data_IF_905184825420
#
_entry.id   IF_905184825420
#
_cell.length_a   1.000
_cell.length_b   1.000
_cell.length_c   1.000
_cell.angle_alpha   90.00
_cell.angle_beta   90.00
_cell.angle_gamma   90.00
#
_symmetry.space_group_name_H-M   'P 1'
#
loop_
_entity.id
_entity.type
_entity.pdbx_description
1 polymer ?
#
# COMPACT_ATOMS: atom_id res chain seq x y z
N UNK A 1 -14.77 45.09 -9.09
CA UNK A 1 -13.34 44.88 -9.15
C UNK A 1 -13.14 43.37 -8.99
N UNK A 2 -12.63 42.89 -9.82
CA UNK A 2 -12.62 41.59 -10.62
C UNK A 2 -11.71 40.97 -9.43
N UNK A 3 -11.88 39.67 -8.86
CA UNK A 3 -11.36 38.82 -8.02
C UNK A 3 -10.36 38.01 -8.80
N UNK A 4 -8.99 38.46 -9.13
CA UNK A 4 -8.01 37.59 -9.43
C UNK A 4 -7.77 35.98 -8.99
N UNK A 5 -8.93 35.49 -9.46
CA UNK A 5 -8.71 33.71 -9.20
C UNK A 5 -7.11 32.96 -9.83
N UNK A 6 -6.84 32.41 -8.70
CA UNK A 6 -5.36 32.27 -9.50
C UNK A 6 -5.51 30.76 -10.46
N UNK A 7 -6.44 30.29 -10.04
CA UNK A 7 -6.90 29.07 -11.56
C UNK A 7 -8.52 28.91 -12.08
N UNK A 8 -8.70 28.80 -13.20
CA UNK A 8 -9.84 28.82 -13.49
C UNK A 8 -10.94 27.88 -12.74
N UNK A 9 -10.10 26.66 -12.51
CA UNK A 9 -10.78 25.72 -11.38
C UNK A 9 -11.00 26.08 -9.48
N UNK A 10 -10.23 27.65 -9.40
CA UNK A 10 -10.55 27.82 -8.26
C UNK A 10 -11.88 28.76 -8.44
N UNK A 11 -11.55 29.61 -9.22
CA UNK A 11 -13.68 30.09 -9.72
C UNK A 11 -14.34 28.99 -9.97
N UNK A 12 -14.29 27.90 -10.79
CA UNK A 12 -15.19 27.34 -10.28
C UNK A 12 -15.91 26.91 -9.11
N UNK A 13 -14.44 26.21 -8.30
CA UNK A 13 -15.27 25.97 -6.96
C UNK A 13 -16.01 27.06 -6.17
N UNK A 14 -15.41 28.68 -5.79
CA UNK A 14 -16.25 29.96 -5.22
C UNK A 14 -17.26 29.66 -6.06
N UNK A 15 -17.68 29.46 -7.17
CA UNK A 15 -18.92 28.87 -7.75
C UNK A 15 -20.24 28.26 -7.13
N UNK A 16 -19.64 27.03 -7.30
CA UNK A 16 -20.24 25.52 -7.23
C UNK A 16 -20.44 25.84 -5.65
N UNK A 17 -19.80 26.15 -4.90
CA UNK A 17 -20.18 26.52 -3.18
C UNK A 17 -20.97 27.38 -3.35
N UNK A 18 -20.81 28.51 -3.90
CA UNK A 18 -21.93 29.70 -3.80
C UNK A 18 -23.56 29.01 -4.42
N UNK A 19 -23.44 28.60 -5.08
CA UNK A 19 -24.79 27.95 -5.67
C UNK A 19 -25.15 27.16 -5.06
N UNK A 20 -24.49 26.22 -4.20
CA UNK A 20 -25.13 24.57 -3.63
C UNK A 20 -24.78 24.87 -1.87
N UNK A 21 -25.16 26.53 -1.66
CA UNK A 21 -25.00 26.78 -0.32
C UNK A 21 -26.40 27.07 0.40
N UNK A 22 -26.97 26.23 1.23
CA UNK A 22 -28.72 27.31 0.99
C UNK A 22 -28.21 27.29 2.93
N UNK A 23 -29.36 28.27 3.92
CA UNK A 23 -29.19 28.82 5.37
C UNK A 23 -27.70 28.49 5.72
N UNK A 24 -26.56 29.06 5.20
CA UNK A 24 -25.08 28.27 5.84
C UNK A 24 -25.02 27.39 5.55
N UNK A 25 -25.40 26.22 5.29
CA UNK A 25 -24.88 24.94 4.99
C UNK A 25 -24.60 24.52 3.45
N UNK A 26 -22.90 24.03 3.24
CA UNK A 26 -23.07 23.69 1.65
C UNK A 26 -22.83 22.10 1.29
N UNK A 27 -23.77 21.99 0.32
CA UNK A 27 -23.94 20.70 0.02
C UNK A 27 -22.18 20.16 -1.06
N UNK A 28 -21.65 19.28 0.27
CA UNK A 28 -20.27 18.96 -0.42
C UNK A 28 -20.21 18.28 -1.04
N UNK A 29 -21.37 17.51 -1.35
CA UNK A 29 -21.43 16.12 -2.34
C UNK A 29 -21.56 16.46 -3.85
N UNK A 30 -22.78 17.30 -4.16
CA UNK A 30 -22.62 18.06 -5.13
C UNK A 30 -21.94 18.79 -5.81
N UNK A 31 -21.37 20.08 -5.17
CA UNK A 31 -20.02 20.72 -5.24
C UNK A 31 -19.18 19.74 -5.79
N UNK A 32 -18.75 18.45 -5.02
CA UNK A 32 -17.65 17.43 -5.49
C UNK A 32 -17.95 16.64 -6.46
N UNK A 33 -19.59 16.83 -6.98
CA UNK A 33 -19.26 16.45 -8.47
C UNK A 33 -19.35 17.31 -9.47
N UNK A 34 -19.50 18.35 -9.31
CA UNK A 34 -19.55 19.32 -10.32
C UNK A 34 -18.28 19.61 -10.82
N UNK A 35 -17.61 19.79 -9.48
CA UNK A 35 -15.74 20.16 -9.67
C UNK A 35 -14.95 19.19 -10.22
N UNK A 36 -15.54 17.75 -10.25
CA UNK A 36 -15.01 17.02 -10.93
C UNK A 36 -14.90 16.52 -11.96
N UNK A 37 -16.16 16.57 -12.66
CA UNK A 37 -16.54 16.68 -13.62
C UNK A 37 -15.95 17.97 -14.29
N UNK A 38 -16.18 18.99 -13.89
CA UNK A 38 -15.61 19.82 -15.10
C UNK A 38 -13.89 19.91 -15.37
N UNK A 39 -13.30 19.32 -13.76
CA UNK A 39 -11.95 19.14 -14.22
C UNK A 39 -11.37 18.03 -14.15
N UNK A 40 -12.09 17.49 -14.85
CA UNK A 40 -11.32 15.89 -14.65
C UNK A 40 -10.79 15.45 -14.02
N UNK A 41 -11.09 15.89 -12.47
CA UNK A 41 -9.94 15.71 -11.08
C UNK A 41 -10.88 14.64 -10.43
N UNK A 42 -10.30 12.92 -10.40
CA UNK A 42 -10.91 12.71 -9.43
C UNK A 42 -10.11 13.28 -7.86
N UNK A 43 -11.01 13.98 -7.02
CA UNK A 43 -10.54 14.49 -5.45
C UNK A 43 -11.48 13.53 -4.53
N UNK A 44 -11.24 14.05 -3.14
CA UNK A 44 -11.67 13.27 -1.90
C UNK A 44 -12.54 14.50 -1.67
N UNK A 45 -13.41 14.23 -0.87
CA UNK A 45 -14.61 15.18 0.04
C UNK A 45 -13.55 16.36 0.68
N UNK A 46 -13.14 15.54 1.67
CA UNK A 46 -11.86 16.22 2.36
C UNK A 46 -10.69 16.84 1.74
N UNK A 47 -10.37 16.55 0.57
CA UNK A 47 -9.06 17.48 0.00
C UNK A 47 -10.11 18.79 -0.93
N UNK A 48 -11.45 18.54 -1.18
CA UNK A 48 -12.15 19.70 -1.75
C UNK A 48 -12.52 20.44 -0.67
N UNK A 49 -12.91 20.23 0.22
CA UNK A 49 -13.15 20.90 1.83
C UNK A 49 -11.69 21.75 2.07
N UNK A 50 -10.66 21.12 2.14
CA UNK A 50 -9.27 21.77 2.44
C UNK A 50 -9.01 22.66 1.18
N UNK A 51 -9.52 23.01 -0.24
CA UNK A 51 -8.91 23.60 -1.09
C UNK A 51 -9.48 24.55 -0.96
N UNK A 52 -11.13 24.33 -0.54
CA UNK A 52 -11.79 25.88 -0.47
C UNK A 52 -11.41 26.64 0.58
N UNK A 53 -11.07 25.85 1.57
CA UNK A 53 -10.78 26.49 3.23
C UNK A 53 -9.32 26.99 2.74
N UNK A 54 -8.44 26.71 2.08
CA UNK A 54 -7.23 27.16 1.90
C UNK A 54 -7.17 29.05 0.60
N UNK A 55 -8.19 29.03 -0.63
CA UNK A 55 -8.54 29.74 -0.95
C UNK A 55 -9.29 30.85 0.19
N UNK A 56 -10.30 30.63 1.09
CA UNK A 56 -10.48 31.48 2.11
C UNK A 56 -9.91 32.47 2.55
N UNK A 57 -8.55 31.34 2.68
CA UNK A 57 -7.68 32.23 3.71
C UNK A 57 -7.30 33.48 2.93
N UNK A 58 -6.91 32.51 1.88
CA UNK A 58 -5.52 33.61 0.71
C UNK A 58 -6.34 34.97 0.45
N UNK A 59 -7.81 34.60 0.11
CA UNK A 59 -8.95 35.79 -0.24
C UNK A 59 -8.76 36.67 1.33
N UNK A 60 -8.91 36.20 1.99
CA UNK A 60 -9.01 36.78 3.16
C UNK A 60 -7.67 37.77 3.80
N UNK A 61 -6.50 37.17 3.48
CA UNK A 61 -5.15 37.47 3.77
C UNK A 61 -5.06 38.87 2.92
N UNK A 62 -5.50 38.79 1.39
CA UNK A 62 -5.08 39.68 0.14
C UNK A 62 -6.33 41.13 0.48
N UNK A 63 -7.50 40.85 1.53
CA UNK A 63 -8.39 41.51 1.68
C UNK A 63 -7.39 42.43 3.27
N UNK A 64 -7.24 41.42 4.24
CA UNK A 64 -6.42 42.37 5.13
C UNK A 64 -5.38 42.90 4.90
N UNK A 65 -4.27 42.58 4.05
CA UNK A 65 -3.11 43.34 3.50
C UNK A 65 -3.75 45.05 2.93
N UNK A 66 -4.80 44.98 2.45
CA UNK A 66 -5.24 46.28 1.84
C UNK A 66 -5.80 46.99 2.92
N UNK A 67 -5.97 46.60 3.98
CA UNK A 67 -7.02 47.32 5.04
C UNK A 67 -5.54 47.48 5.82
N UNK A 68 -4.59 47.03 6.52
CA UNK A 68 -2.95 47.09 7.16
C UNK A 68 -3.13 46.00 8.53
N UNK A 69 -4.43 45.26 8.47
CA UNK A 69 -4.72 43.87 9.35
C UNK A 69 -3.96 42.76 9.27
N UNK A 70 -3.40 42.56 10.24
CA UNK A 70 -2.52 40.98 10.45
C UNK A 70 -2.93 40.09 10.68
N UNK A 71 -4.49 40.40 11.05
CA UNK A 71 -5.59 38.84 11.53
C UNK A 71 -5.53 37.66 10.55
N UNK A 72 -5.40 37.98 9.20
CA UNK A 72 -5.92 36.69 8.52
C UNK A 72 -4.29 36.42 8.42
N UNK A 73 -2.96 37.23 8.61
CA UNK A 73 -1.62 36.48 8.74
C UNK A 73 -1.48 35.38 9.09
N UNK A 74 -2.07 35.73 10.73
CA UNK A 74 -1.63 35.49 11.80
C UNK A 74 -2.60 33.92 11.50
N UNK A 75 -4.29 33.59 11.02
CA UNK A 75 -4.86 32.83 10.26
C UNK A 75 -4.09 31.64 9.49
N UNK A 76 -3.46 32.20 8.54
CA UNK A 76 -2.87 31.74 7.67
C UNK A 76 -1.99 30.43 8.31
N UNK A 77 -0.97 31.22 9.05
CA UNK A 77 -0.25 30.29 9.59
C UNK A 77 -0.58 29.44 10.40
N UNK A 78 -1.53 29.70 11.01
CA UNK A 78 -2.36 28.88 11.98
C UNK A 78 -2.46 27.22 11.51
N UNK A 79 -3.39 27.77 10.13
CA UNK A 79 -3.97 27.22 9.63
C UNK A 79 -2.96 26.03 8.72
N UNK A 80 -1.94 26.36 8.11
CA UNK A 80 -0.77 26.02 7.68
C UNK A 80 0.01 25.01 8.84
N UNK A 81 0.08 25.61 9.79
CA UNK A 81 0.27 24.61 11.06
C UNK A 81 -0.41 23.52 11.53
N UNK A 82 -1.20 23.60 11.10
CA UNK A 82 -2.57 22.64 11.79
C UNK A 82 -2.71 21.76 10.37
N UNK A 83 -2.53 22.04 9.23
CA UNK A 83 -2.60 21.19 8.20
C UNK A 83 -1.42 20.18 8.14
N UNK A 84 -0.08 20.83 8.12
CA UNK A 84 0.92 19.95 8.69
C UNK A 84 1.11 19.38 9.41
N UNK A 85 0.68 19.54 10.92
CA UNK A 85 0.20 18.32 11.81
C UNK A 85 -0.38 17.54 11.89
N UNK A 86 -1.71 17.36 10.99
CA UNK A 86 -2.77 16.35 10.56
C UNK A 86 -1.67 16.05 9.35
N UNK A 87 -1.16 16.11 8.37
CA UNK A 87 -0.38 15.16 7.79
C UNK A 87 0.73 14.42 8.51
N UNK A 88 1.42 14.87 9.33
CA UNK A 88 2.36 14.35 10.06
C UNK A 88 1.35 13.04 10.80
N UNK A 89 0.67 13.27 11.70
CA UNK A 89 -0.09 12.58 12.57
C UNK A 89 -0.17 10.88 11.35
N UNK A 90 -1.09 11.53 10.19
CA UNK A 90 -1.66 10.59 9.18
C UNK A 90 -0.22 9.63 8.63
N UNK A 91 0.59 10.34 8.12
CA UNK A 91 2.02 9.58 7.96
C UNK A 91 2.89 8.86 8.95
N UNK A 92 2.48 8.83 10.41
CA UNK A 92 2.85 7.98 11.79
C UNK A 92 1.75 6.94 11.56
N UNK A 93 0.58 7.26 11.91
CA UNK A 93 -0.63 6.10 11.26
C UNK A 93 -0.12 5.31 10.46
N UNK A 94 0.31 5.34 9.14
CA UNK A 94 0.18 4.83 7.83
C UNK A 94 2.09 4.08 8.51
N UNK A 95 2.88 4.39 9.06
CA UNK A 95 3.77 3.69 9.11
C UNK A 95 3.56 2.67 10.19
N UNK A 96 3.21 3.06 11.06
CA UNK A 96 2.69 2.45 12.01
C UNK A 96 1.59 1.08 12.03
N UNK A 97 0.67 1.30 10.42
CA UNK A 97 -0.13 0.20 9.81
C UNK A 97 0.80 -0.64 8.76
N UNK A 98 2.10 0.43 8.61
CA UNK A 98 2.84 -0.93 7.62
C UNK A 98 3.97 -1.69 8.90
N UNK A 99 4.03 -1.45 9.57
CA UNK A 99 5.17 -1.88 10.14
C UNK A 99 4.60 -3.18 10.71
N UNK A 100 3.49 -3.29 11.61
CA UNK A 100 2.37 -4.52 12.48
C UNK A 100 2.04 -5.27 11.17
N UNK A 101 1.72 -4.68 9.70
CA UNK A 101 1.74 -5.86 8.72
C UNK A 101 2.84 -6.20 8.61
N UNK A 102 3.96 -6.10 8.30
CA UNK A 102 5.42 -6.33 7.46
C UNK A 102 6.04 -7.50 8.85
N UNK A 103 5.47 -7.11 10.39
CA UNK A 103 5.97 -7.83 11.14
C UNK A 103 4.98 -9.55 11.52
N UNK A 104 3.26 -9.21 10.76
CA UNK A 104 2.54 -10.36 10.52
C UNK A 104 3.07 -11.13 9.38
N UNK A 105 3.78 -10.58 8.33
CA UNK A 105 4.02 -11.23 7.61
C UNK A 105 5.58 -11.91 7.81
N UNK A 106 6.76 -11.55 8.82
CA UNK A 106 8.13 -11.94 9.27
C UNK A 106 7.30 -13.16 9.75
N UNK A 107 6.46 -13.11 10.80
CA UNK A 107 6.20 -13.90 11.66
C UNK A 107 5.52 -15.44 10.70
N UNK A 108 4.05 -15.18 9.46
CA UNK A 108 3.97 -15.92 8.37
C UNK A 108 5.09 -16.70 8.01
N UNK A 109 6.11 -15.91 7.43
CA UNK A 109 7.46 -16.43 6.61
C UNK A 109 8.34 -17.54 7.70
N UNK A 110 8.40 -16.70 8.75
CA UNK A 110 8.84 -17.42 10.04
C UNK A 110 8.40 -18.83 10.05
N UNK A 111 7.68 -19.28 10.31
CA UNK A 111 6.76 -20.41 10.55
C UNK A 111 6.73 -21.63 9.08
N UNK A 112 6.37 -20.73 7.85
CA UNK A 112 6.63 -21.56 6.61
C UNK A 112 8.54 -22.01 6.32
N UNK A 113 9.32 -21.06 7.24
CA UNK A 113 10.73 -21.89 7.15
C UNK A 113 11.00 -22.80 7.77
N UNK A 114 10.13 -23.09 8.95
CA UNK A 114 10.47 -23.80 10.17
C UNK A 114 9.37 -25.47 9.64
N UNK A 115 8.24 -24.98 9.30
CA UNK A 115 7.52 -26.66 8.16
C UNK A 115 8.82 -26.62 7.18
N UNK A 116 8.99 -26.13 6.13
CA UNK A 116 10.29 -26.51 5.03
C UNK A 116 11.30 -27.04 6.17
N UNK A 117 11.79 -26.38 6.88
CA UNK A 117 13.40 -27.54 7.42
C UNK A 117 12.85 -28.55 8.08
N UNK A 118 11.77 -28.81 8.29
CA UNK A 118 10.78 -30.33 8.89
C UNK A 118 10.60 -31.50 8.18
N UNK A 119 10.11 -30.98 6.74
CA UNK A 119 10.27 -31.60 5.67
C UNK A 119 11.22 -32.05 4.84
N UNK A 120 12.63 -30.70 4.53
CA UNK A 120 13.79 -31.24 4.19
C UNK A 120 14.10 -32.08 5.35
N UNK A 121 14.19 -31.77 6.73
CA UNK A 121 14.63 -33.35 7.05
C UNK A 121 13.83 -34.66 7.55
N UNK A 122 12.64 -34.76 6.87
CA UNK A 122 12.10 -36.02 6.49
C UNK A 122 12.23 -36.58 5.28
N UNK A 123 12.51 -35.86 4.26
CA UNK A 123 13.05 -36.35 3.17
C UNK A 123 14.58 -36.48 3.09
N UNK A 124 15.62 -36.06 3.84
CA UNK A 124 16.89 -36.53 3.77
C UNK A 124 16.71 -37.78 4.72
N UNK A 125 15.86 -38.58 5.55
CA UNK A 125 16.00 -39.30 6.63
C UNK A 125 15.18 -40.56 5.60
N UNK A 126 14.17 -40.31 5.10
CA UNK A 126 13.57 -41.33 3.26
C UNK A 126 14.62 -41.38 2.56
N UNK A 127 15.68 -40.65 2.47
CA UNK A 127 17.22 -40.67 1.06
C UNK A 127 17.84 -41.98 1.92
N UNK A 128 18.16 -41.41 3.08
CA UNK A 128 18.90 -42.39 3.82
C UNK A 128 18.74 -43.59 4.02
N UNK A 129 17.04 -44.46 3.88
CA UNK A 129 16.61 -45.28 4.38
C UNK A 129 16.63 -45.96 3.16
N UNK A 130 16.62 -45.40 1.92
CA UNK A 130 16.32 -45.71 0.55
C UNK A 130 18.11 -46.71 0.25
N UNK A 131 18.94 -45.74 0.66
CA UNK A 131 20.91 -45.86 0.47
C UNK A 131 20.43 -47.55 0.58
N UNK A 132 20.42 -48.32 1.18
CA UNK A 132 20.70 -49.64 1.70
C UNK A 132 20.30 -50.54 1.10
N UNK A 133 18.46 -50.12 0.68
CA UNK A 133 18.03 -50.94 -0.30
C UNK A 133 18.32 -51.32 -1.80
N UNK A 134 19.14 -49.84 -2.47
CA UNK A 134 19.34 -49.79 -3.49
C UNK A 134 20.95 -50.65 -3.52
N UNK A 135 21.49 -50.29 -2.55
CA UNK A 135 22.65 -51.13 -2.11
C UNK A 135 22.56 -52.61 -2.35
N UNK A 136 21.58 -53.05 -1.43
CA UNK A 136 21.22 -54.33 -1.76
C UNK A 136 20.64 -54.45 -2.86
N UNK A 137 19.94 -54.11 -3.55
CA UNK A 137 19.52 -54.34 -4.83
C UNK A 137 20.57 -54.50 -6.37
N UNK A 138 21.44 -53.25 -5.92
CA UNK A 138 22.86 -53.71 -7.09
C UNK A 138 23.89 -54.92 -6.86
N UNK A 139 23.85 -54.99 -5.25
CA UNK A 139 24.56 -56.72 -5.55
C UNK A 139 23.94 -57.74 -5.49
N UNK A 140 22.25 -57.97 -5.46
CA UNK A 140 21.71 -59.03 -5.85
C UNK A 140 21.70 -58.91 -7.37
N UNK A 141 21.69 -57.66 -8.09
CA UNK A 141 21.75 -58.27 -9.91
C UNK A 141 22.94 -58.66 -10.01
N UNK A 142 24.00 -58.13 -9.48
CA UNK A 142 25.47 -58.38 -9.98
C UNK A 142 25.53 -60.39 -9.33
N UNK A 143 25.28 -60.72 -8.21
CA UNK A 143 24.88 -61.97 -7.82
C UNK A 143 24.05 -62.65 -9.05
N UNK A 144 22.71 -62.40 -9.33
CA UNK A 144 21.85 -62.71 -10.44
C UNK A 144 22.90 -62.77 -11.72
N UNK A 145 23.99 -61.85 -11.92
CA UNK A 145 24.40 -61.84 -13.45
C UNK A 145 25.20 -62.86 -13.21
N UNK A 146 26.04 -63.08 -12.36
CA UNK A 146 27.08 -64.23 -12.05
C UNK A 146 26.71 -65.37 -11.87
N UNK A 147 25.75 -65.93 -11.47
CA UNK A 147 24.91 -67.30 -11.36
C UNK A 147 24.28 -67.33 -12.82
N UNK A 148 23.97 -66.61 -13.49
CA UNK A 148 23.94 -66.85 -15.18
C UNK A 148 24.82 -67.31 -15.59
N UNK A 149 25.85 -66.46 -15.56
CA UNK A 149 27.27 -66.98 -16.56
C UNK A 149 27.44 -67.92 -16.44
N UNK A 150 27.81 -68.85 -14.62
CA UNK A 150 27.89 -69.62 -14.43
C UNK A 150 27.41 -71.02 -14.72
N UNK A 151 25.90 -70.85 -14.54
CA UNK A 151 24.75 -72.15 -14.94
C UNK A 151 24.89 -71.97 -16.91
N UNK A 152 25.56 -70.79 -17.50
CA UNK A 152 25.92 -70.92 -18.99
C UNK A 152 26.76 -72.08 -19.41
N UNK A 153 27.94 -71.85 -18.19
CA UNK A 153 29.61 -72.02 -18.45
C UNK A 153 29.07 -73.93 -18.22
N UNK A 154 28.28 -74.64 -17.22
CA UNK A 154 27.83 -75.24 -16.43
C UNK A 154 26.70 -76.48 -17.85
N UNK A 155 26.55 -75.51 -19.13
CA UNK A 155 25.12 -76.42 -19.68
C UNK A 155 25.89 -76.45 -21.18
N UNK A 156 27.59 -76.04 -21.38
CA UNK A 156 28.02 -76.47 -22.60
C UNK A 156 28.99 -77.59 -22.21
N UNK A 157 29.21 -78.00 -21.05
CA UNK A 157 30.12 -79.20 -20.84
C UNK A 157 29.14 -80.56 -21.01
#
# INVERSE_FOLDING_TARGET
MAKRYSTSSDALLERSVKERTSDGKIDWQEVLKEVSEETGKSQTLGALKMRYRRLLVQNGVERSSRAGDKTWERFKKFFDNFLDSNWRMRAQLDVEKSKRRNSAQLELLKKENRELKEEIGGLKKEIKSHGPILKWYIQAQEGFKVAKAKKALINEE
#
